data_IF_227694848665
#
_entry.id   IF_227694848665
#
_cell.length_a   1.000
_cell.length_b   1.000
_cell.length_c   1.000
_cell.angle_alpha   90.00
_cell.angle_beta   90.00
_cell.angle_gamma   90.00
#
_symmetry.space_group_name_H-M   'P 1'
#
loop_
_entity.id
_entity.type
_entity.pdbx_description
1 polymer ?
#
# COMPACT_ATOMS: atom_id res chain seq x y z
N UNK A 1 27.01 -11.74 6.04
CA UNK A 1 25.62 -11.71 6.90
C UNK A 1 24.09 -12.07 6.99
N UNK A 2 23.87 -12.88 7.64
CA UNK A 2 22.67 -13.97 7.28
C UNK A 2 21.49 -13.38 7.32
N UNK A 3 20.95 -12.24 6.59
CA UNK A 3 19.84 -11.37 6.41
C UNK A 3 18.75 -12.06 6.98
N UNK A 4 18.17 -12.23 7.98
CA UNK A 4 17.03 -12.57 8.95
C UNK A 4 16.27 -11.94 8.34
N UNK A 5 15.32 -12.00 7.19
CA UNK A 5 14.08 -11.86 6.94
C UNK A 5 12.95 -11.72 7.73
N UNK A 6 13.00 -10.55 8.92
CA UNK A 6 11.65 -10.73 9.75
C UNK A 6 10.71 -11.03 9.29
N UNK A 7 9.66 -11.94 9.71
CA UNK A 7 8.56 -12.60 9.05
C UNK A 7 7.50 -11.70 9.35
N UNK A 8 7.05 -10.88 7.92
CA UNK A 8 6.44 -10.43 7.83
C UNK A 8 4.66 -11.22 8.15
N UNK A 9 3.88 -10.60 8.28
CA UNK A 9 2.73 -11.17 9.08
C UNK A 9 1.15 -10.22 8.29
N UNK A 10 0.58 -11.10 7.53
CA UNK A 10 -0.92 -10.09 7.21
C UNK A 10 -1.91 -10.77 7.30
N UNK A 11 -2.94 -9.66 8.12
CA UNK A 11 -3.93 -10.02 8.89
C UNK A 11 -5.05 -9.99 7.61
N UNK A 12 -5.95 -10.21 7.23
CA UNK A 12 -6.96 -9.54 6.58
C UNK A 12 -7.80 -9.29 7.63
N UNK A 13 -8.67 -8.16 7.17
CA UNK A 13 -9.98 -7.49 8.19
C UNK A 13 -11.16 -6.94 7.12
N UNK A 14 -11.97 -8.03 7.78
CA UNK A 14 -13.44 -7.90 6.79
C UNK A 14 -13.97 -6.20 7.15
N UNK A 15 -13.75 -5.69 7.67
CA UNK A 15 -14.12 -4.12 8.51
C UNK A 15 -13.23 -3.10 8.38
N UNK A 16 -14.10 -1.89 8.75
CA UNK A 16 -12.89 -0.84 9.02
C UNK A 16 -12.91 -0.46 10.19
N UNK A 17 -12.26 -1.13 11.29
CA UNK A 17 -12.17 -1.14 12.53
C UNK A 17 -11.78 -0.06 12.87
N UNK A 18 -12.44 0.88 14.46
CA UNK A 18 -12.22 1.81 15.03
C UNK A 18 -10.97 2.33 14.81
N UNK A 19 -9.53 1.31 15.01
CA UNK A 19 -7.96 1.29 15.41
C UNK A 19 -7.74 1.85 13.52
N UNK A 20 -8.14 0.73 12.74
CA UNK A 20 -7.38 0.97 11.51
C UNK A 20 -7.93 2.04 10.63
N UNK A 21 -9.53 2.48 11.41
CA UNK A 21 -9.62 3.82 10.91
C UNK A 21 -8.82 5.32 11.75
N UNK A 22 -8.72 5.26 13.01
CA UNK A 22 -7.97 6.16 13.77
C UNK A 22 -6.17 6.36 13.26
N UNK A 23 -5.51 4.99 12.43
CA UNK A 23 -4.24 4.70 11.91
C UNK A 23 -4.10 5.56 10.74
N UNK A 24 -5.47 5.43 9.34
CA UNK A 24 -5.68 5.54 8.48
C UNK A 24 -6.16 7.18 8.45
N UNK A 25 -6.83 7.95 9.01
CA UNK A 25 -7.81 8.60 8.84
C UNK A 25 -7.13 9.91 7.66
N UNK A 26 -5.49 10.40 8.11
CA UNK A 26 -4.85 11.21 7.57
C UNK A 26 -4.43 10.59 6.24
N UNK A 27 -4.38 9.69 5.36
CA UNK A 27 -4.47 9.08 4.60
C UNK A 27 -5.65 9.00 3.67
N UNK A 28 -6.89 9.23 4.31
CA UNK A 28 -7.94 9.20 3.24
C UNK A 28 -8.35 9.70 2.34
N UNK A 29 -7.62 11.61 3.04
CA UNK A 29 -8.08 12.46 1.93
C UNK A 29 -9.48 12.63 1.40
N UNK A 30 -10.75 12.47 2.60
CA UNK A 30 -11.74 12.64 2.09
C UNK A 30 -12.28 11.41 1.65
N UNK A 31 -11.46 10.39 1.49
CA UNK A 31 -12.19 9.59 0.50
C UNK A 31 -13.02 8.53 2.19
N UNK A 32 -13.95 7.16 1.58
CA UNK A 32 -14.64 6.21 2.41
C UNK A 32 -14.77 5.69 1.48
N UNK A 33 -13.58 4.26 2.61
CA UNK A 33 -13.08 3.01 2.03
C UNK A 33 -13.59 1.74 2.73
N UNK A 34 -15.14 2.47 3.56
CA UNK A 34 -15.58 1.09 4.51
C UNK A 34 -16.44 0.55 3.18
N UNK A 35 -17.41 1.16 2.11
CA UNK A 35 -18.26 -0.06 1.56
C UNK A 35 -17.52 -0.82 0.97
N UNK A 36 -16.77 -0.14 0.44
CA UNK A 36 -15.35 -0.78 -0.71
C UNK A 36 -14.95 -2.52 0.11
N UNK A 37 -14.34 -1.91 1.47
CA UNK A 37 -13.46 -2.91 2.21
C UNK A 37 -14.43 -4.18 2.36
N UNK A 38 -15.91 -3.89 2.51
CA UNK A 38 -16.96 -4.63 3.23
C UNK A 38 -17.51 -5.07 2.33
N UNK A 39 -17.46 -5.05 0.56
CA UNK A 39 -17.72 -5.25 -0.46
C UNK A 39 -16.54 -6.63 -1.24
N UNK A 40 -15.69 -6.19 -0.74
CA UNK A 40 -14.71 -7.17 -0.91
C UNK A 40 -13.98 -6.46 -2.55
N UNK A 41 -14.22 -5.32 -2.92
CA UNK A 41 -13.77 -4.36 -3.69
C UNK A 41 -12.49 -3.80 -3.09
N UNK A 42 -11.94 -3.62 -2.33
CA UNK A 42 -10.89 -3.19 -1.24
C UNK A 42 -10.48 -3.87 -0.61
N UNK A 43 -9.45 -4.07 0.13
CA UNK A 43 -8.49 -5.24 1.16
C UNK A 43 -8.13 -4.48 2.27
N UNK A 44 -8.45 -4.43 3.64
CA UNK A 44 -8.02 -3.97 4.78
C UNK A 44 -6.73 -5.19 5.48
N UNK A 45 -5.55 -4.98 5.43
CA UNK A 45 -4.92 -5.31 5.93
C UNK A 45 -4.14 -4.78 7.29
N UNK A 46 -3.97 -5.56 8.62
CA UNK A 46 -3.30 -5.46 10.10
C UNK A 46 -2.21 -5.98 9.71
N UNK A 47 -1.10 -5.28 9.33
CA UNK A 47 0.24 -6.26 9.02
C UNK A 47 1.11 -5.63 10.31
N UNK A 48 1.87 -7.00 10.80
CA UNK A 48 2.66 -7.62 11.60
C UNK A 48 2.21 -6.61 13.68
N UNK A 49 0.81 -7.32 13.54
CA UNK A 49 -0.20 -6.81 14.76
C UNK A 49 -0.54 -5.79 14.78
N UNK A 50 -0.43 -5.12 13.76
CA UNK A 50 -1.41 -3.46 13.80
C UNK A 50 -0.02 -2.60 13.71
N UNK A 51 1.55 -2.84 14.13
CA UNK A 51 2.48 -2.04 13.48
C UNK A 51 2.10 -1.02 12.39
N UNK A 52 1.65 -1.93 11.25
CA UNK A 52 1.65 -1.17 9.80
C UNK A 52 0.04 -1.19 9.15
N UNK A 53 -0.80 -0.55 9.32
CA UNK A 53 -2.37 -0.63 8.23
C UNK A 53 -1.93 -0.42 6.81
N UNK A 54 -2.68 -1.24 5.77
CA UNK A 54 -2.81 -1.13 4.48
C UNK A 54 -4.32 -0.99 4.02
N UNK A 55 -4.50 -0.21 3.25
CA UNK A 55 -5.76 -0.48 1.87
C UNK A 55 -5.07 -0.61 0.83
N UNK A 56 -5.54 -1.74 0.03
CA UNK A 56 -5.36 -1.95 -1.59
C UNK A 56 -6.36 -2.30 -2.24
N UNK A 57 -6.26 -2.50 -3.24
CA UNK A 57 -7.27 -2.92 -3.98
C UNK A 57 -6.57 -3.25 -5.64
N UNK A 58 -7.31 -3.98 -6.61
CA UNK A 58 -6.68 -4.45 -7.70
C UNK A 58 -7.86 -3.87 -8.97
N UNK A 59 -6.71 -2.80 -9.59
CA UNK A 59 -7.62 -2.60 -10.48
C UNK A 59 -6.90 -2.37 -12.05
N UNK A 60 -7.47 -3.21 -13.12
CA UNK A 60 -6.97 -3.46 -14.46
C UNK A 60 -5.76 -3.93 -14.62
N UNK A 61 -5.53 -5.27 -13.65
CA UNK A 61 -4.39 -5.83 -13.40
C UNK A 61 -3.39 -5.29 -12.48
N UNK A 62 -3.57 -4.16 -12.07
CA UNK A 62 -2.57 -3.27 -10.97
C UNK A 62 -2.98 -3.65 -9.68
N UNK A 63 -2.09 -3.55 -8.79
CA UNK A 63 -2.21 -3.48 -7.48
C UNK A 63 -1.91 -2.10 -6.56
N UNK A 64 -2.89 -1.37 -6.31
CA UNK A 64 -3.06 0.11 -6.36
C UNK A 64 -3.19 -0.45 -4.41
N UNK A 65 -1.77 0.58 -3.75
CA UNK A 65 -2.17 0.43 -2.46
C UNK A 65 -2.42 2.02 -2.46
N UNK A 66 -3.93 2.02 -1.53
CA UNK A 66 -4.63 3.17 -1.07
C UNK A 66 -4.15 4.08 -0.73
N UNK A 67 -4.21 3.28 0.63
CA UNK A 67 -3.85 3.65 1.90
C UNK A 67 -2.23 3.13 2.67
N UNK A 68 -1.72 3.72 3.95
CA UNK A 68 -0.52 2.67 3.93
C UNK A 68 -0.11 4.30 5.20
N UNK A 69 -0.46 3.95 6.69
CA UNK A 69 0.10 4.21 8.06
C UNK A 69 0.78 3.09 9.07
N UNK A 70 1.77 3.72 9.49
CA UNK A 70 2.63 3.06 10.43
C UNK A 70 4.14 2.64 10.20
N UNK A 71 4.75 1.51 10.62
CA UNK A 71 5.90 1.13 10.78
C UNK A 71 6.24 0.03 9.80
N UNK A 72 7.30 -0.09 9.10
CA UNK A 72 7.66 -1.78 8.07
C UNK A 72 7.00 -1.55 7.29
N UNK A 73 6.88 -0.49 5.93
CA UNK A 73 6.20 -0.50 4.82
C UNK A 73 7.32 -0.77 4.08
N UNK A 74 8.38 -0.80 4.27
CA UNK A 74 9.44 -1.26 2.92
C UNK A 74 9.81 -3.20 3.29
N UNK A 75 9.00 -3.47 3.89
CA UNK A 75 9.01 -4.83 4.39
C UNK A 75 7.81 -5.16 3.80
N UNK A 76 6.68 -4.97 4.08
CA UNK A 76 5.51 -5.00 3.44
C UNK A 76 5.56 -5.26 2.28
N UNK A 77 6.23 -4.40 1.51
CA UNK A 77 6.03 -3.34 -0.18
C UNK A 77 6.48 -4.70 -0.70
N UNK A 78 7.97 -5.34 0.08
CA UNK A 78 8.75 -6.43 -0.43
C UNK A 78 7.85 -7.84 -1.30
N UNK A 79 7.03 -8.20 -0.03
CA UNK A 79 5.42 -9.14 0.01
C UNK A 79 4.08 -8.96 -0.89
N UNK A 80 3.84 -7.62 -0.97
CA UNK A 80 3.05 -6.93 -2.13
C UNK A 80 3.07 -7.29 -3.30
N UNK A 81 4.94 -6.60 -3.73
CA UNK A 81 5.52 -7.07 -5.09
C UNK A 81 5.54 -8.31 -5.30
N UNK A 82 5.73 -9.15 -4.48
CA UNK A 82 6.26 -10.85 -4.80
C UNK A 82 4.38 -11.12 -4.98
N UNK A 83 3.49 -11.01 -4.42
CA UNK A 83 2.12 -11.37 -4.40
C UNK A 83 1.82 -10.69 -5.60
N UNK A 84 1.59 -9.72 -5.53
CA UNK A 84 1.24 -8.96 -7.34
C UNK A 84 2.09 -9.95 -8.69
N UNK A 85 3.16 -10.14 -8.21
CA UNK A 85 4.07 -11.21 -9.04
C UNK A 85 3.35 -12.54 -9.36
N UNK A 86 2.89 -13.01 -8.59
CA UNK A 86 2.32 -14.19 -8.60
C UNK A 86 0.92 -14.31 -8.71
N UNK A 87 0.25 -13.21 -8.55
CA UNK A 87 -0.82 -13.19 -9.13
C UNK A 87 -0.93 -12.91 -10.45
N UNK A 88 -0.08 -12.46 -11.40
CA UNK A 88 0.61 -12.14 -12.73
C UNK A 88 -0.18 -10.65 -12.97
N UNK A 89 -0.44 -10.10 -12.06
CA UNK A 89 -0.21 -8.14 -11.87
C UNK A 89 0.76 -7.34 -13.12
N UNK A 90 0.34 -6.71 -13.37
CA UNK A 90 1.10 -6.02 -14.94
C UNK A 90 2.11 -4.69 -13.82
N UNK A 91 1.45 -4.52 -12.53
CA UNK A 91 2.27 -3.16 -11.68
C UNK A 91 1.58 -3.52 -10.30
N UNK A 92 2.60 -2.73 -9.55
CA UNK A 92 1.89 -1.57 -8.17
C UNK A 92 1.88 -0.31 -8.15
N UNK A 93 1.00 -0.10 -7.90
CA UNK A 93 1.02 2.04 -7.77
C UNK A 93 0.63 2.36 -6.34
N UNK A 94 1.10 3.08 -5.96
CA UNK A 94 0.56 4.21 -5.28
C UNK A 94 0.31 5.74 -5.24
N UNK A 95 -0.45 6.51 -4.40
CA UNK A 95 -0.72 7.54 -4.46
C UNK A 95 0.11 8.27 -3.05
N UNK A 96 0.82 9.66 -3.17
CA UNK A 96 0.98 10.34 -2.12
C UNK A 96 0.60 11.59 -2.60
N UNK A 97 0.83 12.31 -1.36
CA UNK A 97 0.58 14.06 -1.26
C UNK A 97 2.21 14.18 -0.55
N UNK A 98 2.34 13.37 0.10
CA UNK A 98 3.90 13.35 1.07
C UNK A 98 5.07 13.30 0.07
N UNK A 99 5.72 14.65 -0.29
CA UNK A 99 6.83 14.12 -1.07
C UNK A 99 8.18 13.34 -0.04
N UNK A 100 8.53 13.41 1.02
CA UNK A 100 8.92 12.50 2.23
C UNK A 100 9.04 10.98 1.82
N UNK A 101 7.56 10.49 1.53
CA UNK A 101 7.26 9.30 1.29
C UNK A 101 7.53 8.87 0.44
N UNK A 102 7.20 9.29 -0.71
CA UNK A 102 8.29 9.17 -2.38
C UNK A 102 9.46 9.25 -2.53
N UNK A 103 10.14 9.89 -1.56
CA UNK A 103 12.09 10.17 -1.51
C UNK A 103 12.24 8.47 -0.99
N UNK A 104 11.36 8.17 0.31
CA UNK A 104 11.71 6.98 1.04
C UNK A 104 11.41 5.60 0.04
N UNK A 105 10.42 6.07 -0.17
CA UNK A 105 10.04 4.77 -1.21
C UNK A 105 11.47 4.21 -2.59
N UNK A 106 11.53 5.27 -2.98
CA UNK A 106 12.51 5.41 -4.04
C UNK A 106 13.86 5.28 -3.78
N UNK A 107 14.11 5.70 -2.59
CA UNK A 107 15.42 4.92 -2.03
C UNK A 107 15.82 3.61 -2.02
N UNK A 108 14.62 3.09 -1.89
CA UNK A 108 13.96 1.77 -0.86
C UNK A 108 14.16 0.82 -2.35
N UNK A 109 13.06 1.02 -2.97
CA UNK A 109 13.29 0.93 -4.41
C UNK A 109 13.35 1.09 -5.93
N UNK A 110 14.41 0.97 -6.20
CA UNK A 110 14.54 2.04 -7.64
C UNK A 110 13.34 1.70 -8.99
N UNK A 111 12.51 0.43 -9.03
CA UNK A 111 11.77 0.09 -9.80
C UNK A 111 10.75 1.10 -9.57
N UNK A 112 10.16 1.94 -8.83
CA UNK A 112 9.26 2.89 -8.58
C UNK A 112 9.62 4.27 -9.17
N UNK A 113 8.67 4.54 -10.29
CA UNK A 113 8.92 5.51 -11.15
C UNK A 113 7.97 6.68 -10.99
N UNK A 114 7.79 7.87 -10.82
CA UNK A 114 6.80 8.96 -10.79
C UNK A 114 6.14 8.50 -12.15
N UNK A 115 5.35 8.37 -12.20
CA UNK A 115 3.91 8.38 -13.82
C UNK A 115 3.26 9.38 -13.61
N UNK A 116 2.55 10.35 -12.78
CA UNK A 116 1.62 11.28 -12.71
C UNK A 116 1.83 12.21 -11.44
N UNK A 117 1.67 13.55 -11.72
CA UNK A 117 1.55 14.98 -10.48
C UNK A 117 0.02 15.09 -11.01
N UNK A 118 -0.74 15.09 -9.58
CA UNK A 118 -2.52 16.10 -10.23
C UNK A 118 -1.91 17.26 -9.77
N UNK A 119 -2.97 17.94 -10.55
CA UNK A 119 -3.05 19.66 -10.31
C UNK A 119 -3.49 19.53 -8.56
N UNK A 120 -3.97 18.78 -8.03
CA UNK A 120 -4.48 18.58 -6.67
C UNK A 120 -3.08 18.65 -5.66
N UNK A 121 -1.77 18.11 -5.99
CA UNK A 121 -0.76 17.31 -5.57
C UNK A 121 -0.49 16.23 -5.21
N UNK A 122 -1.51 15.64 -5.57
CA UNK A 122 -1.23 13.86 -5.36
C UNK A 122 -0.30 13.74 -6.34
N UNK A 123 0.73 13.06 -6.40
CA UNK A 123 1.47 12.26 -6.83
C UNK A 123 1.46 10.36 -6.95
N UNK A 124 1.38 10.23 -8.08
CA UNK A 124 1.81 8.95 -8.43
C UNK A 124 2.79 8.30 -8.52
N UNK A 125 3.20 6.83 -8.32
CA UNK A 125 4.38 6.10 -8.51
C UNK A 125 4.19 5.00 -9.27
N UNK A 126 4.51 4.35 -9.96
CA UNK A 126 4.55 3.08 -10.23
C UNK A 126 5.40 2.22 -10.60
N UNK A 127 5.33 0.78 -10.22
CA UNK A 127 6.17 0.04 -10.84
C UNK A 127 6.24 -1.05 -11.62
N UNK A 128 6.44 -1.48 -12.79
CA UNK A 128 5.79 -2.37 -13.86
C UNK A 128 6.64 -3.86 -13.09
N UNK A 129 5.74 -4.86 -13.40
CA UNK A 129 6.07 -6.05 -12.99
C UNK A 129 6.15 -6.42 -14.06
N UNK A 130 7.72 -7.13 -14.41
CA UNK A 130 8.44 -7.58 -15.01
C UNK A 130 8.37 -9.44 -14.90
#
# INVERSE_FOLDING_TARGET
MADQKEKVTFNRQRRLTGTAYRALRDTFYGYDFRREIETGQAELWKVNGGRLWLITRIENGELVVCCAAGRGLVSACVYLLAAAKKQGLKSIRFHTFKPAFARFIKQTFSGFQKVEQRSTGETIYQWMIN
#
